data_IF_947409308230
#
_entry.id   IF_947409308230
#
_cell.length_a   1.000
_cell.length_b   1.000
_cell.length_c   1.000
_cell.angle_alpha   90.00
_cell.angle_beta   90.00
_cell.angle_gamma   90.00
#
_symmetry.space_group_name_H-M   'P 1'
#
loop_
_entity.id
_entity.type
_entity.pdbx_description
1 polymer ?
#
# COMPACT_ATOMS: atom_id res chain seq x y z
N UNK A 1 8.06 20.05 3.82
CA UNK A 1 8.53 18.81 2.64
C UNK A 1 7.23 18.06 3.02
N UNK A 2 6.02 17.86 1.78
CA UNK A 2 5.39 16.29 1.49
C UNK A 2 5.62 15.48 2.11
N UNK A 3 6.82 14.87 2.00
CA UNK A 3 7.23 13.36 3.15
C UNK A 3 7.36 12.71 4.41
N UNK A 4 6.22 12.30 4.21
CA UNK A 4 5.96 11.91 5.85
C UNK A 4 5.93 10.32 6.10
N UNK A 5 6.29 10.08 7.95
CA UNK A 5 5.41 8.90 7.75
C UNK A 5 3.54 8.57 8.26
N UNK A 6 3.74 7.02 7.86
CA UNK A 6 1.56 6.58 7.46
C UNK A 6 1.35 7.19 9.42
N UNK A 7 2.02 7.32 10.55
CA UNK A 7 1.48 7.26 11.70
C UNK A 7 0.30 8.22 11.69
N UNK A 8 0.76 9.45 11.78
CA UNK A 8 -0.33 10.78 11.88
C UNK A 8 -1.22 10.64 10.33
N UNK A 9 -0.82 10.58 9.27
CA UNK A 9 -1.33 10.09 8.40
C UNK A 9 -3.31 8.92 8.49
N UNK A 10 -2.74 7.89 8.94
CA UNK A 10 -3.67 6.75 9.00
C UNK A 10 -4.67 7.17 10.53
N UNK A 11 -3.84 8.08 11.58
CA UNK A 11 -4.23 8.21 12.68
C UNK A 11 -5.58 8.89 12.06
N UNK A 12 -5.07 10.23 11.39
CA UNK A 12 -6.21 11.10 10.75
C UNK A 12 -7.38 10.49 10.02
N UNK A 13 -7.05 9.37 9.24
CA UNK A 13 -7.94 8.80 8.35
C UNK A 13 -9.17 8.10 8.81
N UNK A 14 -8.52 7.48 10.13
CA UNK A 14 -9.58 6.57 10.92
C UNK A 14 -10.61 7.42 11.60
N UNK A 15 -9.71 8.72 12.29
CA UNK A 15 -10.75 9.38 13.16
C UNK A 15 -11.94 10.16 12.01
N UNK A 16 -11.40 10.47 11.15
CA UNK A 16 -12.39 10.97 9.87
C UNK A 16 -13.14 10.42 9.28
N UNK A 17 -12.57 8.31 9.19
CA UNK A 17 -13.66 7.70 8.82
C UNK A 17 -13.42 8.05 6.84
N UNK A 18 -11.97 7.74 6.57
CA UNK A 18 -11.51 7.66 5.31
C UNK A 18 -10.42 6.78 5.58
N UNK A 19 -10.30 5.75 4.04
CA UNK A 19 -8.49 5.28 4.04
C UNK A 19 -8.04 5.92 3.06
N UNK A 20 -6.86 5.76 3.28
CA UNK A 20 -5.88 6.60 2.14
C UNK A 20 -4.77 5.53 1.42
N UNK A 21 -5.42 5.91 0.24
CA UNK A 21 -4.79 4.63 -0.84
C UNK A 21 -3.14 4.14 -0.75
N UNK A 22 -2.87 2.86 -0.78
CA UNK A 22 -1.82 2.75 -1.07
C UNK A 22 -1.92 2.55 -2.53
N UNK A 23 -0.81 3.14 -3.80
CA UNK A 23 -0.48 2.24 -4.79
C UNK A 23 0.69 2.28 -5.11
N UNK A 24 0.98 0.84 -5.75
CA UNK A 24 2.43 0.50 -5.95
C UNK A 24 3.23 1.31 -7.08
N UNK A 25 4.22 1.41 -6.66
CA UNK A 25 5.07 2.07 -8.17
C UNK A 25 6.08 0.69 -8.89
N UNK A 26 5.81 0.97 -10.13
CA UNK A 26 6.45 -0.26 -11.07
C UNK A 26 7.24 0.28 -11.78
N UNK A 27 7.46 2.04 -12.26
CA UNK A 27 7.98 2.84 -12.96
C UNK A 27 7.77 3.73 -13.01
N UNK A 28 8.57 5.07 -13.46
CA UNK A 28 8.65 6.28 -13.70
C UNK A 28 7.24 6.63 -13.88
N UNK A 29 6.31 5.59 -14.70
CA UNK A 29 4.54 6.33 -15.38
C UNK A 29 3.86 6.01 -14.14
N UNK A 30 3.96 5.51 -13.69
CA UNK A 30 3.18 5.13 -11.88
C UNK A 30 3.58 6.33 -11.19
N UNK A 31 4.61 6.50 -10.82
CA UNK A 31 4.88 7.22 -10.32
C UNK A 31 4.56 8.39 -10.36
N UNK A 32 4.92 9.12 -11.63
CA UNK A 32 3.75 10.14 -12.18
C UNK A 32 2.61 10.31 -12.03
N UNK A 33 1.92 9.24 -11.98
CA UNK A 33 0.18 9.25 -12.44
C UNK A 33 0.10 9.33 -10.84
N UNK A 34 0.68 8.65 -10.40
CA UNK A 34 -0.27 8.62 -8.52
C UNK A 34 -0.08 10.30 -7.96
N UNK A 35 1.49 10.51 -8.43
CA UNK A 35 1.78 12.11 -7.84
C UNK A 35 0.51 13.20 -8.00
N UNK A 36 0.39 13.17 -9.53
CA UNK A 36 -0.46 13.68 -10.17
C UNK A 36 -2.18 13.61 -9.83
N UNK A 37 -2.21 12.23 -9.36
CA UNK A 37 -3.59 12.25 -9.18
C UNK A 37 -3.89 12.92 -7.70
N UNK A 38 -3.17 12.41 -6.88
CA UNK A 38 -2.81 12.66 -5.24
C UNK A 38 -2.78 14.65 -5.02
N UNK A 39 -2.16 15.20 -5.98
CA UNK A 39 -1.98 16.64 -6.02
C UNK A 39 -3.39 16.84 -6.87
N UNK A 40 -4.02 16.19 -7.69
CA UNK A 40 -5.40 16.69 -8.23
C UNK A 40 -6.78 16.40 -7.19
N UNK A 41 -6.50 15.73 -6.41
CA UNK A 41 -7.66 15.18 -5.64
C UNK A 41 -7.70 15.67 -4.37
N UNK A 42 -6.23 16.46 -3.79
CA UNK A 42 -5.95 17.08 -2.39
C UNK A 42 -6.26 15.78 -1.84
N UNK A 43 -5.48 14.73 -2.03
CA UNK A 43 -5.73 13.66 -1.12
C UNK A 43 -4.11 12.84 -0.61
N UNK A 44 -3.98 12.58 0.52
CA UNK A 44 -2.96 12.21 1.26
C UNK A 44 -2.65 11.04 -0.19
N UNK A 45 -1.63 10.11 0.33
CA UNK A 45 -1.01 8.90 -0.84
C UNK A 45 0.06 8.36 0.12
N UNK A 46 0.14 6.97 -0.17
CA UNK A 46 1.15 6.20 -0.26
C UNK A 46 1.57 5.58 -0.93
N UNK A 47 2.85 5.37 -1.70
CA UNK A 47 3.41 5.15 -2.32
C UNK A 47 4.46 3.64 -2.08
N UNK A 48 3.87 2.88 -2.17
CA UNK A 48 4.18 1.32 -1.83
C UNK A 48 5.29 0.72 -3.06
N UNK A 49 6.42 0.32 -2.30
CA UNK A 49 7.19 0.02 -3.46
C UNK A 49 7.92 -1.53 -2.78
N UNK A 50 7.44 -2.86 -3.41
CA UNK A 50 7.87 -3.74 -3.31
C UNK A 50 9.42 -4.40 -3.36
N UNK A 51 10.03 -5.38 -2.77
CA UNK A 51 11.27 -5.81 -3.04
C UNK A 51 11.68 -5.45 -4.80
N UNK A 52 10.66 -6.67 -5.40
CA UNK A 52 10.61 -6.42 -6.61
C UNK A 52 10.64 -5.71 -7.56
N UNK A 53 10.07 -4.53 -7.08
CA UNK A 53 9.45 -3.73 -7.80
C UNK A 53 11.03 -2.45 -7.80
N UNK A 54 11.86 -2.36 -6.43
CA UNK A 54 12.56 -1.52 -5.71
C UNK A 54 13.49 -2.34 -6.82
N UNK A 55 14.08 -3.57 -7.40
CA UNK A 55 14.80 -3.98 -7.76
C UNK A 55 15.00 -4.00 -9.07
N UNK A 56 13.83 -3.77 -9.65
CA UNK A 56 13.11 -3.61 -11.38
C UNK A 56 13.59 -2.11 -11.26
N UNK A 57 13.24 -1.00 -11.11
CA UNK A 57 13.88 0.20 -10.68
C UNK A 57 15.32 1.03 -10.44
N UNK A 58 16.34 -0.36 -10.36
CA UNK A 58 17.54 -0.04 -9.94
C UNK A 58 17.87 0.24 -8.59
N UNK A 59 16.61 -0.20 -7.40
CA UNK A 59 17.34 -0.32 -5.83
C UNK A 59 16.49 0.82 -5.45
N UNK A 60 16.51 0.67 -3.99
CA UNK A 60 15.46 1.72 -3.27
C UNK A 60 16.03 3.35 -3.09
N UNK A 61 17.37 3.09 -3.23
CA UNK A 61 17.94 4.57 -3.14
C UNK A 61 17.25 5.37 -4.67
N UNK A 62 17.30 4.59 -5.60
CA UNK A 62 16.80 5.15 -7.37
C UNK A 62 15.60 5.52 -6.65
N UNK A 63 14.55 4.65 -6.43
CA UNK A 63 13.20 5.09 -6.00
C UNK A 63 12.77 5.93 -5.11
N UNK A 64 13.82 6.61 -3.82
CA UNK A 64 13.54 7.62 -3.26
C UNK A 64 13.64 8.80 -4.34
N UNK A 65 15.07 8.73 -4.96
CA UNK A 65 15.83 9.98 -5.34
C UNK A 65 14.46 10.75 -6.77
N UNK A 66 13.89 9.33 -7.60
CA UNK A 66 13.01 9.95 -8.20
C UNK A 66 11.58 10.14 -7.53
N UNK A 67 11.26 9.65 -6.96
CA UNK A 67 10.04 10.38 -5.64
C UNK A 67 10.33 11.76 -5.48
N UNK A 68 11.05 12.18 -4.64
CA UNK A 68 11.73 13.43 -4.33
C UNK A 68 12.13 14.46 -5.49
N UNK A 69 12.30 14.06 -6.55
CA UNK A 69 12.56 14.68 -7.58
C UNK A 69 11.28 15.42 -8.53
N UNK A 70 10.75 13.87 -8.25
CA UNK A 70 8.85 14.50 -8.91
C UNK A 70 7.95 15.48 -7.81
N UNK A 71 8.33 15.24 -6.52
CA UNK A 71 7.46 15.69 -5.65
C UNK A 71 7.85 17.33 -5.94
N UNK A 72 9.02 17.76 -6.23
CA UNK A 72 9.32 18.79 -6.76
C UNK A 72 9.03 19.78 -7.67
N UNK A 73 8.96 18.91 -9.08
CA UNK A 73 9.21 19.40 -10.14
C UNK A 73 7.69 19.40 -10.51
N UNK A 74 6.87 18.52 -10.16
CA UNK A 74 5.25 18.67 -9.76
C UNK A 74 4.55 19.52 -8.72
N UNK A 75 5.21 20.28 -7.83
CA UNK A 75 4.89 20.98 -6.53
C UNK A 75 4.00 20.85 -5.85
N UNK A 76 4.17 19.22 -5.59
CA UNK A 76 3.51 18.61 -4.54
C UNK A 76 3.37 18.65 -3.21
N UNK A 77 2.01 18.99 -2.76
CA UNK A 77 1.71 19.75 -1.43
C UNK A 77 0.93 18.70 -0.46
N UNK A 78 0.35 17.90 -1.25
CA UNK A 78 -0.21 16.55 -0.31
C UNK A 78 0.87 16.20 0.82
N UNK A 79 0.29 15.41 1.81
CA UNK A 79 1.08 13.94 2.35
C UNK A 79 1.37 12.85 1.62
N UNK A 80 2.77 12.65 1.73
CA UNK A 80 3.18 11.55 0.74
C UNK A 80 3.71 10.70 1.71
N UNK A 81 3.46 9.08 2.22
CA UNK A 81 4.72 8.12 2.51
C UNK A 81 5.42 7.13 1.34
N UNK A 82 6.36 7.68 1.72
CA UNK A 82 7.49 6.22 0.85
C UNK A 82 7.36 4.69 1.49
N UNK A 83 6.74 4.03 1.41
CA UNK A 83 6.39 2.61 2.33
C UNK A 83 6.88 1.50 1.42
N UNK A 84 8.06 0.75 2.24
CA UNK A 84 8.03 -0.73 1.83
C UNK A 84 7.30 -1.47 2.22
N UNK A 85 6.61 -2.26 0.84
CA UNK A 85 5.20 -2.95 0.87
C UNK A 85 6.08 -4.79 0.58
N UNK A 86 5.71 -5.70 1.95
CA UNK A 86 5.55 -6.81 1.68
C UNK A 86 7.67 -6.85 2.01
N UNK A 87 7.84 -6.15 3.17
CA UNK A 87 9.49 -6.74 3.23
C UNK A 87 9.80 -7.84 3.82
N UNK A 88 10.43 -8.81 3.38
CA UNK A 88 10.73 -10.33 3.70
C UNK A 88 11.51 -10.42 4.79
N UNK A 89 12.43 -9.37 5.58
CA UNK A 89 12.85 -9.67 6.89
C UNK A 89 13.54 -8.20 7.16
N UNK A 90 14.44 -8.15 8.27
CA UNK A 90 15.13 -7.02 8.94
C UNK A 90 15.94 -6.53 8.08
N UNK A 91 16.70 -6.72 7.30
CA UNK A 91 17.77 -6.61 6.58
C UNK A 91 17.04 -5.77 5.65
N UNK A 92 16.10 -5.73 5.08
CA UNK A 92 15.31 -4.91 3.35
C UNK A 92 14.44 -4.04 4.49
N UNK A 93 13.94 -4.27 5.50
CA UNK A 93 13.00 -3.07 6.51
C UNK A 93 14.67 -1.71 6.45
N UNK A 94 15.45 -2.29 6.74
CA UNK A 94 17.14 -1.75 7.23
C UNK A 94 17.28 -1.24 6.05
N UNK A 95 17.53 -1.74 4.51
CA UNK A 95 17.92 -1.04 3.52
C UNK A 95 16.74 0.02 3.24
N UNK A 96 15.43 -0.53 3.50
CA UNK A 96 14.21 1.14 3.08
C UNK A 96 14.76 1.58 3.78
N UNK A 97 14.67 2.04 5.08
CA UNK A 97 14.92 2.88 5.90
C UNK A 97 16.17 3.65 5.52
N UNK A 98 17.36 2.93 5.62
CA UNK A 98 18.44 4.13 4.93
C UNK A 98 18.49 4.51 3.66
N UNK A 99 17.48 4.17 2.52
CA UNK A 99 17.30 4.66 1.20
C UNK A 99 16.68 6.08 1.65
N UNK A 100 15.86 6.10 2.85
CA UNK A 100 14.81 6.95 2.85
C UNK A 100 13.56 6.71 3.17
N UNK A 101 13.13 5.79 2.90
CA UNK A 101 11.96 5.24 3.05
C UNK A 101 11.43 6.30 3.96
N UNK A 102 9.72 6.40 4.67
CA UNK A 102 9.52 7.00 5.35
C UNK A 102 8.47 6.29 6.38
N UNK A 103 8.31 4.97 5.58
CA UNK A 103 7.77 3.86 5.89
C UNK A 103 7.81 2.15 5.87
N UNK A 104 7.96 1.42 6.54
CA UNK A 104 8.28 -0.10 6.16
C UNK A 104 6.97 -0.99 6.74
N UNK A 105 6.79 -2.48 6.02
CA UNK A 105 6.55 -2.76 6.21
C UNK A 105 7.16 -4.44 6.27
N UNK A 106 6.84 -5.23 7.80
CA UNK A 106 7.84 -6.37 8.08
C UNK A 106 6.95 -7.24 7.42
N UNK A 107 6.88 -8.59 6.67
CA UNK A 107 5.94 -9.03 6.67
C UNK A 107 6.79 -10.84 6.76
N UNK A 108 6.24 -10.99 8.26
CA UNK A 108 7.13 -12.09 9.02
C UNK A 108 5.34 -13.27 9.63
N UNK A 109 4.41 -12.96 8.95
CA UNK A 109 3.62 -13.58 9.26
C UNK A 109 3.75 -14.91 8.51
N UNK A 110 4.00 -15.58 7.74
CA UNK A 110 4.75 -16.63 7.49
C UNK A 110 5.22 -17.91 8.82
N UNK A 111 6.04 -16.92 9.49
CA UNK A 111 6.66 -17.52 10.57
C UNK A 111 5.78 -17.84 12.24
N UNK A 112 6.24 -18.79 12.45
CA UNK A 112 5.50 -19.00 14.11
C UNK A 112 5.67 -17.37 14.64
N UNK A 113 4.25 -17.16 15.43
CA UNK A 113 3.77 -16.02 16.11
C UNK A 113 4.77 -15.26 17.19
N UNK A 114 5.85 -16.05 17.53
CA UNK A 114 6.89 -15.39 18.85
C UNK A 114 7.90 -14.89 17.62
N UNK A 115 8.03 -15.90 16.78
CA UNK A 115 9.03 -15.00 15.85
C UNK A 115 8.54 -14.11 15.27
N UNK A 116 7.19 -13.88 14.35
CA UNK A 116 6.94 -12.74 13.84
C UNK A 116 7.10 -11.44 14.92
N UNK A 117 6.40 -11.86 15.88
CA UNK A 117 6.86 -10.76 17.54
C UNK A 117 7.84 -10.50 17.25
N UNK A 118 8.68 -10.95 16.99
CA UNK A 118 10.83 -11.07 17.50
C UNK A 118 11.06 -9.85 16.58
N UNK A 119 10.93 -10.46 15.27
CA UNK A 119 11.62 -9.81 14.24
C UNK A 119 10.61 -8.66 13.74
N UNK A 120 9.54 -8.42 13.90
CA UNK A 120 8.73 -7.15 14.25
C UNK A 120 8.87 -5.89 15.50
N UNK A 121 9.29 -6.47 16.35
CA UNK A 121 9.87 -5.70 17.65
C UNK A 121 11.11 -5.06 17.13
N UNK A 122 12.39 -5.75 16.46
CA UNK A 122 13.48 -5.09 15.99
C UNK A 122 13.36 -4.23 14.56
N UNK A 123 12.28 -4.67 14.31
CA UNK A 123 12.03 -3.29 12.98
C UNK A 123 11.49 -1.88 13.67
N UNK A 124 10.52 -2.53 14.51
CA UNK A 124 10.35 -1.35 15.40
C UNK A 124 11.11 -0.09 15.88
N UNK A 125 12.20 -0.98 16.49
CA UNK A 125 13.08 -0.31 17.37
C UNK A 125 14.01 0.46 16.62
N UNK A 126 14.39 0.12 15.29
CA UNK A 126 14.99 0.73 14.74
C UNK A 126 14.36 1.42 13.45
N UNK A 127 13.42 1.31 13.12
CA UNK A 127 12.42 2.18 12.61
C UNK A 127 11.85 3.73 13.08
N UNK A 128 11.80 3.44 14.47
CA UNK A 128 11.10 4.34 15.41
C UNK A 128 12.26 5.51 15.36
N UNK A 129 13.22 4.76 15.78
CA UNK A 129 14.78 5.67 16.06
C UNK A 129 14.75 6.26 14.78
N UNK A 130 14.28 6.52 13.45
CA UNK A 130 14.39 6.78 12.60
C UNK A 130 12.98 7.52 12.21
N UNK A 131 12.34 7.70 13.09
CA UNK A 131 10.91 8.21 12.81
C UNK A 131 9.85 7.85 11.56
N UNK A 132 10.38 6.67 11.06
CA UNK A 132 9.57 5.88 10.24
C UNK A 132 8.46 4.98 10.89
N UNK A 133 7.77 4.92 9.92
CA UNK A 133 6.28 4.10 10.40
C UNK A 133 6.37 3.14 10.58
N UNK A 134 6.00 1.57 11.10
CA UNK A 134 6.09 0.32 10.99
C UNK A 134 4.35 -0.31 10.72
N UNK A 135 4.49 -1.15 9.49
CA UNK A 135 3.27 -2.09 9.48
C UNK A 135 4.13 -3.48 9.66
N UNK A 136 3.30 -3.90 10.25
CA UNK A 136 3.02 -5.84 10.33
C UNK A 136 1.29 -6.69 10.04
N UNK A 137 2.09 -7.88 9.74
CA UNK A 137 0.65 -8.48 9.04
C UNK A 137 0.52 -9.95 9.92
N UNK A 138 -0.83 -10.25 10.00
CA UNK A 138 -1.13 -11.64 10.84
C UNK A 138 -1.66 -12.26 10.28
N UNK A 139 -1.81 -13.48 10.13
CA UNK A 139 -2.34 -14.27 9.46
C UNK A 139 -1.81 -14.52 7.62
N UNK A 140 -2.59 -15.09 6.96
CA UNK A 140 -2.16 -15.42 5.48
C UNK A 140 -3.07 -14.34 4.82
N UNK A 141 -3.02 -13.26 3.83
CA UNK A 141 -3.21 -12.89 2.89
C UNK A 141 -3.19 -13.80 1.66
N UNK A 142 -4.14 -14.70 1.15
CA UNK A 142 -4.08 -15.24 -0.28
C UNK A 142 -3.61 -14.77 -1.22
N UNK A 143 -3.49 -15.65 -2.67
CA UNK A 143 -3.15 -15.11 -4.00
C UNK A 143 -1.96 -14.48 -4.11
N UNK A 144 -1.65 -13.55 -5.50
CA UNK A 144 -0.34 -13.83 -5.58
C UNK A 144 0.13 -12.07 -5.63
N UNK A 145 1.11 -11.18 -5.16
CA UNK A 145 1.53 -10.17 -5.34
C UNK A 145 3.56 -10.36 -5.69
N UNK A 146 3.26 -9.72 -6.81
CA UNK A 146 5.22 -10.10 -6.68
C UNK A 146 5.51 -10.97 -6.45
N UNK A 147 6.83 -11.32 -5.88
CA UNK A 147 7.39 -12.34 -5.37
C UNK A 147 6.82 -13.23 -4.04
N UNK A 148 5.38 -12.49 -3.77
CA UNK A 148 4.53 -13.56 -2.50
C UNK A 148 3.31 -14.02 -2.81
N UNK A 149 3.36 -15.48 -3.06
CA UNK A 149 2.00 -16.73 -3.54
C UNK A 149 1.70 -17.42 -2.00
N UNK A 150 0.66 -17.36 -1.95
CA UNK A 150 -0.11 -17.50 -0.67
C UNK A 150 -1.28 -18.47 -1.66
N UNK A 151 -1.61 -19.93 -1.14
CA UNK A 151 -2.09 -20.79 -1.93
C UNK A 151 -4.00 -21.00 -1.24
N UNK A 152 -3.58 -19.95 0.21
CA UNK A 152 -5.26 -19.90 0.87
C UNK A 152 -4.50 -18.58 1.40
N UNK A 153 -6.42 -18.44 2.51
CA UNK A 153 -6.12 -17.16 3.46
C UNK A 153 -6.56 -18.05 4.62
N UNK A 154 -6.00 -17.22 5.56
CA UNK A 154 -5.62 -17.92 6.79
C UNK A 154 -6.11 -16.41 8.05
N UNK A 155 -7.42 -16.25 8.22
CA UNK A 155 -7.98 -15.26 9.29
C UNK A 155 -6.60 -14.92 10.67
N UNK A 156 -6.45 -13.86 10.69
CA UNK A 156 -5.82 -13.28 11.80
C UNK A 156 -6.72 -13.61 12.96
N UNK A 157 -6.56 -14.00 14.20
CA UNK A 157 -6.66 -13.60 15.26
C UNK A 157 -7.13 -12.68 15.96
N UNK A 158 -8.22 -12.13 16.88
CA UNK A 158 -8.16 -11.76 17.41
C UNK A 158 -7.44 -10.93 18.34
N UNK A 159 -7.38 -12.12 19.29
CA UNK A 159 -6.12 -11.89 20.58
C UNK A 159 -4.43 -11.77 19.90
N UNK A 160 -4.50 -12.66 19.12
CA UNK A 160 -2.97 -12.86 18.42
C UNK A 160 -3.01 -11.48 18.01
N UNK A 161 -3.78 -10.98 17.54
CA UNK A 161 -3.68 -9.15 16.89
C UNK A 161 -3.36 -8.34 17.99
N UNK A 162 -4.08 -8.65 19.10
CA UNK A 162 -3.63 -7.43 20.54
C UNK A 162 -2.51 -7.73 20.82
N UNK A 163 -1.99 -8.97 21.00
CA UNK A 163 -0.87 -9.19 21.66
C UNK A 163 0.34 -9.02 20.80
N UNK A 164 0.37 -9.02 19.37
CA UNK A 164 1.13 -8.35 18.31
C UNK A 164 1.41 -6.93 18.67
N UNK A 165 0.49 -6.27 18.79
CA UNK A 165 0.15 -4.60 18.73
C UNK A 165 1.06 -4.46 20.11
N UNK A 166 0.52 -5.17 21.24
CA UNK A 166 1.14 -4.50 22.84
C UNK A 166 2.63 -4.93 22.42
N UNK A 167 3.00 -6.14 21.97
CA UNK A 167 4.16 -6.49 22.15
C UNK A 167 5.36 -5.90 21.08
N UNK A 168 4.90 -5.45 19.74
CA UNK A 168 5.69 -4.88 19.28
C UNK A 168 5.81 -3.35 19.16
N UNK A 169 4.81 -2.71 19.24
CA UNK A 169 4.35 -0.92 19.26
C UNK A 169 4.36 -0.47 18.00
N UNK A 170 3.62 -1.49 16.91
CA UNK A 170 3.84 -1.11 15.57
C UNK A 170 2.64 0.37 15.37
N UNK A 171 2.88 0.73 14.39
CA UNK A 171 1.87 1.88 13.88
C UNK A 171 0.61 1.53 13.13
N UNK A 172 0.61 0.68 12.67
CA UNK A 172 -0.59 0.07 12.19
C UNK A 172 -0.70 -1.63 11.60
N UNK A 173 -1.60 -2.64 11.45
CA UNK A 173 -2.11 -3.46 11.41
C UNK A 173 -2.57 -4.19 10.23
N UNK A 174 -2.25 -4.70 9.45
CA UNK A 174 -2.77 -5.52 8.43
C UNK A 174 -3.28 -6.95 8.45
N UNK A 175 -3.77 -7.33 9.41
CA UNK A 175 -4.58 -8.68 9.50
C UNK A 175 -5.41 -9.26 8.07
N UNK A 176 -4.92 -10.23 8.07
CA UNK A 176 -5.57 -11.48 6.92
C UNK A 176 -6.81 -11.39 7.27
N UNK A 177 -7.97 -11.16 6.89
CA UNK A 177 -9.76 -11.11 6.89
C UNK A 177 -10.60 -11.45 5.52
N UNK A 178 -9.54 -12.36 4.81
CA UNK A 178 -10.46 -13.02 3.35
C UNK A 178 -10.00 -12.05 2.10
N UNK A 179 -9.14 -10.76 2.06
CA UNK A 179 -8.97 -10.31 0.88
C UNK A 179 -7.57 -10.94 0.28
N UNK A 180 -7.41 -11.02 -0.80
CA UNK A 180 -6.66 -11.74 -1.57
C UNK A 180 -5.75 -10.83 -3.09
N UNK A 181 -4.78 -10.94 -2.85
CA UNK A 181 -3.72 -10.21 -3.78
C UNK A 181 -4.00 -10.48 -5.73
N UNK A 182 -4.08 -9.98 -6.39
CA UNK A 182 -4.61 -9.90 -7.85
C UNK A 182 -5.93 -10.24 -7.83
N UNK A 183 -6.23 -10.75 -9.32
CA UNK A 183 -7.95 -10.77 -9.34
C UNK A 183 -8.72 -11.61 -8.85
N UNK A 184 -9.61 -11.44 -8.00
CA UNK A 184 -11.20 -12.74 -7.21
C UNK A 184 -11.14 -13.36 -8.66
N UNK A 185 -11.22 -14.83 -8.19
CA UNK A 185 -11.97 -15.64 -8.31
C UNK A 185 -13.41 -15.90 -8.09
N UNK A 186 -13.89 -15.50 -7.57
CA UNK A 186 -14.78 -15.02 -6.96
C UNK A 186 -15.76 -13.59 -6.35
N UNK A 187 -16.73 -14.18 -5.43
CA UNK A 187 -17.29 -12.40 -4.89
C UNK A 187 -15.86 -12.47 -3.60
N UNK A 188 -15.45 -11.20 -3.37
CA UNK A 188 -14.53 -11.28 -2.10
C UNK A 188 -15.56 -11.82 -0.95
N UNK A 189 -15.13 -11.89 0.22
CA UNK A 189 -15.28 -12.49 1.71
C UNK A 189 -14.68 -11.84 2.90
N UNK A 190 -14.82 -10.70 3.17
CA UNK A 190 -14.21 -10.07 3.98
C UNK A 190 -15.73 -10.61 5.69
N UNK A 191 -14.19 -10.59 6.48
CA UNK A 191 -14.10 -10.86 7.57
C UNK A 191 -14.21 -9.65 9.08
N UNK A 192 -15.77 -9.32 8.62
CA UNK A 192 -16.21 -7.87 8.95
C UNK A 192 -16.21 -8.17 10.60
N UNK A 193 -16.70 -8.95 11.29
CA UNK A 193 -16.82 -9.38 12.68
C UNK A 193 -15.33 -9.77 13.28
N UNK A 194 -14.66 -10.13 12.74
CA UNK A 194 -12.80 -9.95 13.17
C UNK A 194 -12.51 -8.71 13.35
N UNK A 195 -12.70 -7.95 11.92
CA UNK A 195 -11.96 -6.33 11.19
C UNK A 195 -12.77 -5.82 12.51
N UNK A 196 -13.97 -5.80 13.17
CA UNK A 196 -14.75 -4.89 13.97
C UNK A 196 -13.66 -5.10 15.78
N UNK A 197 -14.26 -6.46 15.69
CA UNK A 197 -13.50 -7.22 17.02
C UNK A 197 -11.71 -6.15 17.28
N UNK A 198 -10.84 -6.63 16.35
CA UNK A 198 -9.63 -5.95 16.18
C UNK A 198 -9.63 -4.77 15.85
N UNK A 199 -10.28 -3.72 15.19
CA UNK A 199 -10.01 -2.61 15.08
C UNK A 199 -10.37 -1.74 16.71
N UNK A 200 -11.38 -2.76 17.86
CA UNK A 200 -11.35 -2.25 19.08
C UNK A 200 -10.73 -2.31 19.97
N UNK A 201 -10.14 -3.54 19.87
CA UNK A 201 -8.93 -4.09 21.09
C UNK A 201 -7.70 -3.56 20.45
N UNK A 202 -7.01 -3.07 19.50
CA UNK A 202 -5.98 -2.90 19.29
C UNK A 202 -5.68 -1.49 19.38
N UNK A 203 -7.07 -0.72 18.75
CA UNK A 203 -7.29 1.15 18.63
C UNK A 203 -6.14 1.51 17.31
N UNK A 204 -5.61 0.51 16.64
CA UNK A 204 -4.47 0.75 15.75
C UNK A 204 -5.30 1.08 14.69
N UNK A 205 -5.06 1.86 13.27
CA UNK A 205 -5.05 1.90 11.95
C UNK A 205 -5.47 0.51 11.37
N UNK A 206 -6.20 -0.30 10.57
CA UNK A 206 -6.15 -1.22 10.09
C UNK A 206 -5.76 -1.10 8.49
N UNK A 207 -5.39 -2.26 8.08
CA UNK A 207 -4.65 -2.45 6.84
C UNK A 207 -5.27 -3.27 6.12
N UNK A 208 -5.82 -2.88 4.91
CA UNK A 208 -6.92 -3.90 3.58
C UNK A 208 -5.74 -4.42 2.72
N UNK A 209 -5.44 -5.45 2.55
CA UNK A 209 -4.32 -5.65 1.22
C UNK A 209 -5.67 -6.47 0.42
N UNK A 210 -4.88 -6.04 -1.33
CA UNK A 210 -5.31 -7.13 -2.01
C UNK A 210 -6.91 -5.92 -2.19
N UNK A 211 -6.85 -4.81 -2.29
CA UNK A 211 -8.04 -4.12 -2.61
C UNK A 211 -8.55 -3.65 -3.74
N UNK A 212 -8.11 -4.27 -5.11
CA UNK A 212 -8.57 -4.64 -6.61
C UNK A 212 -9.74 -5.90 -6.30
N UNK A 213 -11.14 -5.44 -6.94
CA UNK A 213 -12.27 -5.65 -7.29
C UNK A 213 -13.12 -5.99 -5.97
N UNK A 214 -12.63 -5.43 -4.38
CA UNK A 214 -13.83 -5.28 -3.66
C UNK A 214 -14.92 -4.22 -4.27
N UNK A 215 -16.28 -5.03 -3.47
CA UNK A 215 -17.45 -4.06 -4.19
C UNK A 215 -17.36 -2.73 -3.13
N UNK A 216 -17.45 -1.48 -3.98
CA UNK A 216 -17.31 -0.11 -2.94
C UNK A 216 -18.10 0.13 -1.99
N UNK A 217 -19.35 -0.89 -1.46
CA UNK A 217 -20.21 -1.29 -0.42
C UNK A 217 -18.96 -1.85 1.14
N UNK A 218 -18.65 -2.87 0.47
CA UNK A 218 -17.72 -3.98 1.07
C UNK A 218 -16.58 -2.62 1.50
N UNK A 219 -15.69 -2.34 0.73
CA UNK A 219 -15.07 -0.67 1.08
C UNK A 219 -15.38 0.20 2.41
N UNK A 220 -16.30 0.63 1.66
CA UNK A 220 -17.17 1.32 2.83
C UNK A 220 -17.10 1.05 4.36
N UNK A 221 -17.63 -0.29 4.28
CA UNK A 221 -18.12 -1.10 5.33
C UNK A 221 -16.73 -1.07 6.24
N UNK A 222 -15.44 -1.89 5.70
CA UNK A 222 -13.95 -1.92 6.23
C UNK A 222 -13.45 -0.28 6.79
N UNK A 223 -13.89 0.43 5.61
CA UNK A 223 -13.62 1.88 6.43
C UNK A 223 -14.61 2.53 7.46
N UNK A 224 -15.64 2.42 7.74
CA UNK A 224 -16.38 2.33 8.67
C UNK A 224 -16.02 1.07 10.21
N UNK A 225 -15.17 0.50 9.95
CA UNK A 225 -14.82 -0.55 10.72
C UNK A 225 -13.00 -0.63 11.55
N UNK A 226 -12.93 0.80 10.86
CA UNK A 226 -10.93 1.08 11.54
C UNK A 226 -10.02 0.77 10.34
N UNK A 227 -10.71 0.25 8.82
CA UNK A 227 -9.53 0.33 7.50
C UNK A 227 -9.31 1.85 7.12
N UNK A 228 -7.99 2.20 7.32
CA UNK A 228 -7.69 3.81 7.22
C UNK A 228 -6.26 3.33 5.79
N UNK A 229 -5.81 2.77 5.39
CA UNK A 229 -4.82 1.80 4.30
C UNK A 229 -5.82 0.86 3.40
N UNK A 230 -5.88 1.11 2.34
CA UNK A 230 -5.83 0.05 1.33
C UNK A 230 -5.11 -0.03 0.13
N UNK A 231 -4.27 -1.16 0.01
CA UNK A 231 -3.32 -1.57 -1.23
C UNK A 231 -4.38 -1.76 -2.57
N UNK A 232 -3.86 -1.20 -3.64
CA UNK A 232 -4.16 -0.99 -4.86
C UNK A 232 -3.04 -1.50 -6.14
N UNK A 233 -2.75 -2.58 -6.87
CA UNK A 233 -1.81 -2.77 -7.53
C UNK A 233 -2.02 -2.99 -8.73
N UNK A 234 -3.37 -4.44 -8.46
CA UNK A 234 -3.34 -5.26 -9.85
C UNK A 234 -4.65 -4.18 -10.97
N UNK A 235 -5.11 -3.62 -10.62
CA UNK A 235 -6.06 -2.53 -11.12
C UNK A 235 -5.43 -1.76 -11.97
N UNK A 236 -4.00 -1.00 -11.37
CA UNK A 236 -3.42 -0.15 -11.95
C UNK A 236 -2.65 -0.46 -13.13
N UNK A 237 -2.51 -1.83 -12.76
CA UNK A 237 -1.52 -2.77 -14.05
C UNK A 237 -2.27 -2.96 -14.94
N UNK A 238 -3.72 -3.53 -14.60
CA UNK A 238 -4.41 -3.78 -15.85
C UNK A 238 -4.78 -2.74 -16.85
N UNK A 239 -5.03 -1.45 -16.01
CA UNK A 239 -5.59 -0.52 -16.90
C UNK A 239 -4.24 0.64 -17.71
N UNK A 240 -2.83 0.28 -17.14
CA UNK A 240 -1.79 0.48 -17.90
C UNK A 240 -1.47 -0.35 -18.93
N UNK A 241 -1.36 -1.55 -19.12
CA UNK A 241 -1.15 -2.58 -19.93
C UNK A 241 -2.65 -2.62 -21.12
N UNK A 242 -3.60 -2.46 -20.78
CA UNK A 242 -4.80 -1.63 -21.64
C UNK A 242 -4.30 -1.11 -22.53
N UNK A 243 -3.98 0.41 -21.77
CA UNK A 243 -3.87 1.57 -22.82
C UNK A 243 -2.48 1.37 -23.47
N UNK A 244 -1.64 0.49 -23.42
CA UNK A 244 -0.12 0.07 -24.04
C UNK A 244 -1.03 -0.68 -25.36
N UNK A 245 -1.96 -1.44 -25.25
CA UNK A 245 -2.30 -2.27 -26.09
C UNK A 245 -3.19 -2.00 -27.45
N UNK A 246 -4.22 -1.37 -26.78
CA UNK A 246 -4.86 -0.36 -27.32
C UNK A 246 -4.07 0.51 -28.04
N UNK A 247 -3.11 1.33 -27.73
CA UNK A 247 -2.31 2.63 -28.71
C UNK A 247 -1.71 1.69 -29.72
N UNK A 248 -1.10 1.05 -29.30
CA UNK A 248 0.19 -0.22 -30.32
C UNK A 248 -1.04 -1.06 -30.95
N UNK A 249 -1.65 -1.19 -31.13
CA UNK A 249 -2.98 -1.96 -31.72
C UNK A 249 -3.29 -0.64 -33.14
N UNK A 250 -3.59 0.27 -32.62
CA UNK A 250 -3.90 1.66 -33.17
C UNK A 250 -2.96 2.00 -33.87
N UNK A 251 -1.64 2.01 -33.70
CA UNK A 251 -0.53 2.39 -34.55
C UNK A 251 0.31 1.59 -34.46
N UNK A 252 0.28 0.58 -35.32
CA UNK A 252 1.29 -0.81 -35.60
C UNK A 252 2.53 -0.63 -35.59
N UNK A 253 2.80 1.18 -36.44
CA UNK A 253 4.70 1.42 -36.69
C UNK A 253 4.90 2.60 -35.47
N UNK A 254 4.10 2.62 -34.57
CA UNK A 254 4.75 3.44 -33.60
C UNK A 254 5.71 2.79 -32.64
N UNK A 255 6.85 2.90 -32.45
CA UNK A 255 8.37 3.01 -31.74
C UNK A 255 8.80 3.74 -30.19
N UNK A 256 7.79 5.01 -30.61
CA UNK A 256 8.60 6.12 -29.66
C UNK A 256 7.34 5.81 -27.99
N UNK A 257 8.43 5.16 -27.21
CA UNK A 257 7.72 5.07 -25.72
C UNK A 257 7.05 5.84 -24.95
N UNK A 258 7.33 6.94 -25.14
CA UNK A 258 6.26 8.29 -25.03
C UNK A 258 5.50 8.37 -25.83
N UNK A 259 5.23 7.30 -26.41
CA UNK A 259 3.37 7.88 -27.51
C UNK A 259 2.58 6.51 -26.70
N UNK A 260 3.35 5.50 -26.27
CA UNK A 260 2.38 4.39 -25.69
C UNK A 260 2.47 4.38 -23.90
N UNK A 261 3.51 4.85 -23.74
CA UNK A 261 3.82 4.90 -21.84
C UNK A 261 2.91 6.28 -21.48
N UNK A 262 2.69 7.41 -22.80
CA UNK A 262 2.09 8.10 -21.71
C UNK A 262 0.43 8.04 -22.07
N UNK A 263 -0.19 7.43 -23.02
CA UNK A 263 -1.79 7.04 -22.91
C UNK A 263 -1.67 6.15 -21.47
N UNK A 264 -0.94 5.05 -21.16
CA UNK A 264 -0.56 4.32 -19.70
C UNK A 264 -0.81 4.84 -19.22
N UNK A 265 0.36 6.10 -18.35
CA UNK A 265 0.07 7.16 -17.16
C UNK A 265 -1.47 7.61 -17.08
N UNK A 266 -1.80 8.09 -17.90
CA UNK A 266 -3.37 8.69 -18.32
C UNK A 266 -4.08 7.75 -17.75
N UNK A 267 -4.33 6.48 -18.20
CA UNK A 267 -5.08 5.62 -17.60
C UNK A 267 -5.02 5.14 -16.32
N UNK A 268 -3.52 4.98 -15.69
CA UNK A 268 -3.28 5.05 -14.38
C UNK A 268 -3.66 5.74 -13.30
N UNK A 269 -3.81 7.59 -13.49
CA UNK A 269 -4.01 8.43 -12.69
C UNK A 269 -5.63 8.33 -12.40
N UNK A 270 -6.28 7.72 -13.79
CA UNK A 270 -7.47 8.12 -13.91
C UNK A 270 -8.31 6.96 -12.86
N UNK A 271 -7.36 5.43 -12.80
CA UNK A 271 -7.88 4.28 -12.08
C UNK A 271 -7.55 5.31 -10.30
N UNK A 272 -6.36 5.75 -10.36
CA UNK A 272 -6.11 6.30 -8.32
C UNK A 272 -7.24 6.98 -8.25
N UNK A 273 -6.92 8.10 -9.40
CA UNK A 273 -8.53 9.28 -9.10
C UNK A 273 -9.71 8.30 -8.41
N UNK A 274 -10.24 7.55 -9.09
CA UNK A 274 -11.30 6.89 -8.93
C UNK A 274 -10.73 5.99 -7.88
N UNK A 275 -9.88 5.50 -7.47
CA UNK A 275 -9.77 4.76 -5.63
C UNK A 275 -9.31 5.69 -4.42
N UNK A 276 -9.45 6.97 -5.35
CA UNK A 276 -9.28 8.52 -4.04
C UNK A 276 -10.44 8.74 -3.28
N UNK A 277 -11.81 9.04 -4.57
CA UNK A 277 -12.70 9.08 -4.61
C UNK A 277 -13.65 7.86 -3.91
N UNK A 278 -13.36 7.03 -4.39
CA UNK A 278 -14.12 5.44 -3.40
C UNK A 278 -13.60 5.53 -2.07
N UNK A 279 -12.17 5.60 -1.63
CA UNK A 279 -11.75 5.76 -0.28
C UNK A 279 -12.17 6.69 0.82
N UNK A 280 -13.07 7.49 -0.35
CA UNK A 280 -13.02 9.52 0.65
C UNK A 280 -11.94 9.97 0.87
N UNK A 281 -10.73 10.01 0.95
CA UNK A 281 -9.74 10.47 0.84
C UNK A 281 -9.70 11.61 -0.08
N UNK A 282 -10.13 12.06 -0.96
CA UNK A 282 -10.27 13.28 -1.86
C UNK A 282 -10.84 14.59 -0.66
N UNK A 283 -9.37 15.73 -1.23
CA UNK A 283 -10.15 16.96 -0.40
C UNK A 283 -9.62 16.50 1.12
N UNK A 284 -8.67 15.53 1.36
CA UNK A 284 -8.32 15.42 2.97
C UNK A 284 -7.16 15.67 3.38
N UNK A 285 -6.38 16.62 2.37
CA UNK A 285 -5.00 16.27 2.53
C UNK A 285 -5.19 18.19 3.39
#
# INVERSE_FOLDING_TARGET
>A
MPLVSMTEMLKDAKEKGYAVGQFNLNNLEFTQAILQAAEEEKSPVILGVSEGAGRYMGGFKTVVAMVKALIEEYNVTVPVAIHLDHGSSFESCAKAIHAGFTSVMIDASHHPFDENVATTAKVVELAHFHGVSVEAELGTVGGQEDDVIAEGVIYADPKECQELVERTGIDCLAPALGSVHGPYKGEPNLGFVEMEEIGKTTGLPLVLHGGTGIPTADIKRAISLGTAKINVNTENQIASAKAVRETLAAKTEEYDPRKYLGPARDAIKATVIGKMREFGSSNQA
#
